data_IF_943654480405
#
_entry.id   IF_943654480405
#
_cell.length_a   1.000
_cell.length_b   1.000
_cell.length_c   1.000
_cell.angle_alpha   90.00
_cell.angle_beta   90.00
_cell.angle_gamma   90.00
#
_symmetry.space_group_name_H-M   'P 1'
#
loop_
_entity.id
_entity.type
_entity.pdbx_description
1 polymer ?
#
# COMPACT_ATOMS: atom_id res chain seq x y z
N UNK A 1 35.49 18.48 -28.98
CA UNK A 1 34.43 18.90 -27.93
C UNK A 1 34.56 20.03 -27.22
N UNK A 2 33.82 21.70 -28.06
CA UNK A 2 34.25 22.61 -26.96
C UNK A 2 33.65 22.53 -25.42
N UNK A 3 33.91 23.08 -24.17
CA UNK A 3 34.13 22.61 -23.11
C UNK A 3 32.42 23.89 -22.52
N UNK A 4 31.83 24.68 -23.15
CA UNK A 4 30.69 24.71 -23.40
C UNK A 4 29.40 24.02 -23.26
N UNK A 5 29.78 22.76 -24.82
CA UNK A 5 28.76 22.14 -25.48
C UNK A 5 28.52 20.83 -24.33
N UNK A 6 29.77 20.94 -23.79
CA UNK A 6 29.85 19.70 -22.46
C UNK A 6 28.85 20.06 -21.54
N UNK A 7 29.16 21.43 -20.44
CA UNK A 7 28.68 21.59 -19.28
C UNK A 7 27.23 22.01 -19.64
N UNK A 8 26.58 22.39 -20.79
CA UNK A 8 25.53 22.28 -21.28
C UNK A 8 24.68 20.86 -21.36
N UNK A 9 25.23 20.11 -21.93
CA UNK A 9 25.11 18.36 -21.91
C UNK A 9 24.74 18.09 -20.41
N UNK A 10 25.58 18.07 -19.44
CA UNK A 10 25.33 17.92 -18.07
C UNK A 10 23.97 18.53 -17.03
N UNK A 11 23.83 19.65 -17.58
CA UNK A 11 23.06 20.48 -16.59
C UNK A 11 21.57 20.03 -17.67
N UNK A 12 21.54 19.98 -18.58
CA UNK A 12 20.35 18.87 -19.10
C UNK A 12 19.94 17.72 -18.64
N UNK A 13 21.07 17.20 -18.53
CA UNK A 13 20.90 15.55 -17.73
C UNK A 13 20.60 16.08 -16.33
N UNK A 14 21.12 17.36 -15.69
CA UNK A 14 21.02 17.12 -14.40
C UNK A 14 18.93 17.39 -13.92
N UNK A 15 18.56 18.32 -15.15
CA UNK A 15 17.89 19.07 -14.86
C UNK A 15 16.75 17.73 -15.46
N UNK A 16 16.52 16.95 -16.48
CA UNK A 16 16.35 15.80 -16.65
C UNK A 16 15.85 14.56 -15.13
N UNK A 17 17.02 14.27 -14.50
CA UNK A 17 16.95 13.48 -13.39
C UNK A 17 15.82 14.30 -12.11
N UNK A 18 16.38 15.74 -12.52
CA UNK A 18 15.68 16.43 -11.01
C UNK A 18 14.10 16.33 -11.74
N UNK A 19 13.36 16.64 -12.71
CA UNK A 19 11.82 16.16 -13.40
C UNK A 19 11.96 15.20 -13.14
N UNK A 20 12.66 13.83 -13.10
CA UNK A 20 12.19 12.95 -12.91
C UNK A 20 11.75 12.47 -11.84
N UNK A 21 13.03 12.54 -10.43
CA UNK A 21 12.80 12.67 -9.25
C UNK A 21 11.10 13.05 -8.62
N UNK A 22 11.29 14.71 -9.22
CA UNK A 22 9.91 15.09 -8.73
C UNK A 22 8.84 14.40 -9.25
N UNK A 23 8.21 13.51 -10.49
CA UNK A 23 7.65 13.48 -10.46
C UNK A 23 7.13 12.02 -9.52
N UNK A 24 8.11 11.22 -9.11
CA UNK A 24 7.90 10.15 -8.50
C UNK A 24 7.83 10.51 -7.04
N UNK A 25 7.67 11.75 -6.78
CA UNK A 25 7.36 12.38 -4.93
C UNK A 25 6.30 12.04 -4.63
N UNK A 26 6.17 11.15 -3.28
CA UNK A 26 4.75 10.67 -2.68
C UNK A 26 4.32 12.41 -2.54
N UNK A 27 3.11 12.60 -2.79
CA UNK A 27 2.37 13.34 -2.00
C UNK A 27 2.08 13.56 -0.66
N UNK A 28 2.64 14.31 0.28
CA UNK A 28 2.49 14.42 1.72
C UNK A 28 1.39 15.86 1.60
N UNK A 29 0.41 15.36 2.37
CA UNK A 29 -0.86 15.92 2.42
C UNK A 29 -0.31 16.48 4.13
N UNK A 30 -0.13 17.59 4.54
CA UNK A 30 0.09 18.32 5.71
C UNK A 30 -0.68 18.48 6.57
N UNK A 31 -1.96 18.63 5.31
CA UNK A 31 -3.67 19.14 6.45
C UNK A 31 -4.42 17.97 6.46
N UNK A 32 -3.95 16.83 5.91
CA UNK A 32 -5.09 16.11 5.91
C UNK A 32 -4.97 15.10 7.04
N UNK A 33 -6.54 15.19 7.68
CA UNK A 33 -6.78 14.36 8.60
C UNK A 33 -7.12 12.94 8.22
N UNK A 34 -6.83 11.76 9.24
CA UNK A 34 -7.17 10.39 8.52
C UNK A 34 -8.30 10.48 8.42
N UNK A 35 -8.73 9.05 7.64
CA UNK A 35 -10.13 8.82 7.69
C UNK A 35 -10.35 7.82 8.78
N UNK A 36 -11.67 7.74 9.08
CA UNK A 36 -12.37 6.79 9.92
C UNK A 36 -11.91 5.19 9.49
N UNK A 37 -11.53 4.65 10.18
CA UNK A 37 -11.48 3.07 10.00
C UNK A 37 -12.17 2.09 9.13
N UNK A 38 -13.89 2.88 9.07
CA UNK A 38 -14.62 1.97 8.43
C UNK A 38 -14.58 2.48 6.86
N UNK A 39 -14.24 3.57 6.94
CA UNK A 39 -14.26 4.69 5.44
C UNK A 39 -12.62 4.35 4.90
N UNK A 40 -11.58 3.60 5.91
CA UNK A 40 -10.09 3.19 5.05
C UNK A 40 -10.42 2.10 4.65
N UNK A 41 -11.12 1.14 5.74
CA UNK A 41 -11.00 -0.17 5.64
C UNK A 41 -12.33 -1.29 5.14
N UNK A 42 -13.08 -0.71 4.25
CA UNK A 42 -14.19 -1.22 3.92
C UNK A 42 -14.22 -2.64 3.69
N UNK A 43 -15.09 -3.35 3.82
CA UNK A 43 -15.04 -4.46 4.08
C UNK A 43 -16.34 -5.49 3.24
N UNK A 44 -15.83 -6.44 2.94
CA UNK A 44 -17.08 -7.26 1.52
C UNK A 44 -16.38 -8.31 1.77
N UNK A 45 -17.91 -9.47 1.14
CA UNK A 45 -17.37 -10.80 1.32
C UNK A 45 -18.31 -11.23 0.21
N UNK A 46 -17.77 -12.31 -0.26
CA UNK A 46 -18.30 -13.41 -1.31
C UNK A 46 -18.82 -14.65 -1.32
N UNK A 47 -19.93 -15.75 -1.20
CA UNK A 47 -20.16 -17.12 -0.86
C UNK A 47 -19.51 -17.55 -2.57
N UNK A 48 -18.32 -18.59 -2.50
CA UNK A 48 -17.43 -19.06 -3.86
C UNK A 48 -17.69 -20.09 -3.65
N UNK A 49 -18.22 -20.97 -2.67
CA UNK A 49 -18.76 -22.21 -2.80
C UNK A 49 -19.82 -22.83 -1.70
N UNK A 50 -19.79 -24.43 -1.39
CA UNK A 50 -20.80 -24.64 -0.28
C UNK A 50 -19.54 -24.13 1.39
N UNK A 51 -18.55 -24.52 1.55
CA UNK A 51 -17.83 -24.18 2.41
C UNK A 51 -16.67 -23.28 2.42
N UNK A 52 -16.63 -22.37 1.12
CA UNK A 52 -15.78 -20.77 1.00
C UNK A 52 -16.74 -19.62 0.98
N UNK A 53 -15.73 -18.75 1.61
CA UNK A 53 -16.23 -17.96 1.73
C UNK A 53 -15.15 -16.87 1.10
N UNK A 54 -14.83 -15.89 0.63
CA UNK A 54 -13.77 -15.06 0.28
C UNK A 54 -14.26 -13.63 1.03
N UNK A 55 -13.53 -13.29 2.32
CA UNK A 55 -13.29 -11.71 2.67
C UNK A 55 -12.77 -11.08 2.53
N UNK A 56 -12.71 -9.66 1.79
CA UNK A 56 -11.77 -8.54 1.27
C UNK A 56 -11.86 -7.14 2.02
N UNK A 57 -11.04 -6.37 1.82
CA UNK A 57 -11.24 -5.42 2.18
C UNK A 57 -10.79 -4.29 0.84
N UNK A 58 -11.14 -3.09 0.97
CA UNK A 58 -11.30 -2.10 -0.25
C UNK A 58 -10.35 -1.54 0.61
N UNK A 59 -8.61 -1.40 0.59
CA UNK A 59 -8.08 -0.26 1.38
C UNK A 59 -7.69 0.73 0.59
N UNK A 60 -7.85 1.98 1.30
CA UNK A 60 -7.85 3.25 0.84
C UNK A 60 -6.20 3.30 0.82
N UNK A 61 -5.91 4.69 -0.06
CA UNK A 61 -4.42 4.67 -0.93
C UNK A 61 -4.01 5.11 0.67
N UNK A 62 -2.27 4.99 1.33
CA UNK A 62 -1.63 4.86 1.89
C UNK A 62 -1.96 4.64 3.40
N UNK A 63 -2.96 3.15 3.68
CA UNK A 63 -3.66 2.73 4.69
C UNK A 63 -3.08 1.25 4.31
N UNK A 64 -2.97 0.73 5.38
CA UNK A 64 -2.28 -1.26 5.25
C UNK A 64 -3.10 -1.70 6.02
N UNK A 65 -3.42 -3.02 6.21
CA UNK A 65 -3.36 -3.81 7.36
C UNK A 65 -2.33 -5.13 7.68
N UNK A 66 -2.22 -5.31 9.08
CA UNK A 66 -0.94 -6.18 9.11
C UNK A 66 -1.95 -7.45 9.23
N UNK A 67 -0.87 -8.61 8.12
CA UNK A 67 -1.41 -9.83 8.12
C UNK A 67 -1.57 -10.87 9.11
N UNK A 68 -0.56 -10.46 9.97
CA UNK A 68 -0.44 -11.49 11.48
C UNK A 68 -1.18 -10.64 12.57
N UNK A 69 -2.23 -9.40 12.38
CA UNK A 69 -3.27 -9.18 13.41
C UNK A 69 -4.72 -9.55 12.80
N UNK A 70 -5.32 -10.08 11.96
CA UNK A 70 -6.12 -11.11 11.46
C UNK A 70 -6.19 -11.94 12.79
N UNK A 71 -7.56 -11.99 12.81
CA UNK A 71 -8.19 -13.49 13.96
C UNK A 71 -9.31 -13.00 13.46
N UNK A 72 -9.84 -14.97 12.86
CA UNK A 72 -11.13 -15.39 12.24
C UNK A 72 -11.50 -16.35 13.83
N UNK A 73 -12.92 -16.26 13.93
CA UNK A 73 -13.79 -16.69 15.11
C UNK A 73 -15.12 -17.30 14.74
N UNK A 74 -15.35 -18.53 14.94
CA UNK A 74 -17.49 -18.62 14.67
C UNK A 74 -17.97 -19.56 16.11
N UNK A 75 -18.64 -19.42 16.31
CA UNK A 75 -19.74 -20.06 16.93
C UNK A 75 -20.14 -20.66 16.26
N UNK A 76 -20.76 -21.12 15.03
CA UNK A 76 -21.91 -21.54 14.41
C UNK A 76 -21.12 -22.91 13.67
N UNK A 77 -20.10 -22.74 13.05
CA UNK A 77 -19.07 -23.61 11.68
C UNK A 77 -17.71 -23.71 12.59
N UNK A 78 -16.77 -24.69 12.33
CA UNK A 78 -15.40 -24.69 12.19
C UNK A 78 -14.97 -24.10 11.15
N UNK A 79 -13.85 -23.15 11.24
CA UNK A 79 -13.08 -22.71 10.34
C UNK A 79 -11.94 -23.53 10.09
N UNK A 80 -11.41 -24.27 8.71
CA UNK A 80 -10.77 -25.11 8.87
C UNK A 80 -9.47 -24.64 8.69
N UNK A 81 -8.97 -23.63 7.36
CA UNK A 81 -8.08 -23.26 6.86
C UNK A 81 -8.34 -21.66 6.47
N UNK A 82 -7.16 -20.75 6.83
CA UNK A 82 -7.20 -19.36 6.32
C UNK A 82 -6.47 -18.93 5.23
N UNK A 83 -6.70 -18.82 4.50
CA UNK A 83 -5.74 -18.45 2.86
C UNK A 83 -5.84 -17.40 2.59
N UNK A 84 -4.81 -16.43 2.79
CA UNK A 84 -3.81 -15.36 2.70
C UNK A 84 -3.49 -15.01 1.29
N UNK A 85 -3.46 -13.74 0.66
CA UNK A 85 -2.80 -13.69 -0.62
C UNK A 85 -1.63 -13.37 -0.25
N UNK A 86 -0.04 -13.29 -1.21
CA UNK A 86 1.07 -12.84 -0.88
C UNK A 86 1.15 -11.19 0.01
N UNK A 87 1.41 -10.96 1.01
CA UNK A 87 1.59 -9.81 1.38
C UNK A 87 2.97 -9.13 1.41
N UNK A 88 3.02 -7.87 1.07
CA UNK A 88 4.15 -6.86 1.21
C UNK A 88 5.11 -7.08 2.61
N UNK A 89 6.40 -7.18 2.38
CA UNK A 89 6.72 -6.56 3.63
C UNK A 89 7.03 -4.90 3.92
N UNK A 90 6.44 -4.61 5.47
CA UNK A 90 6.78 -3.40 5.64
C UNK A 90 7.34 -2.92 6.87
N UNK A 91 8.43 -2.37 6.87
CA UNK A 91 8.90 -1.90 8.11
C UNK A 91 8.10 -0.68 8.69
N UNK A 92 7.89 -0.24 9.69
CA UNK A 92 6.95 0.92 10.39
C UNK A 92 7.84 1.46 11.57
N UNK A 93 7.38 2.74 12.60
CA UNK A 93 8.03 2.76 13.72
C UNK A 93 6.87 2.43 14.48
N UNK A 94 5.89 0.93 14.53
CA UNK A 94 5.04 0.76 16.06
C UNK A 94 5.20 -0.58 15.79
N UNK A 95 5.24 -1.63 14.85
CA UNK A 95 5.56 -2.75 14.81
C UNK A 95 6.92 -3.30 14.38
N UNK A 96 7.59 -2.33 13.87
CA UNK A 96 8.77 -2.98 13.00
C UNK A 96 8.55 -4.04 11.90
N UNK A 97 9.26 -4.99 11.77
CA UNK A 97 8.99 -5.67 10.51
C UNK A 97 8.02 -6.85 10.82
#
# INVERSE_FOLDING_TARGET
MSLRASVKFHLLVIIFYAAAFSACAEEVFPDATPLDADEAFVIDHMVTGPNEVVVRWQISENYYLYKDKFIFSSSDFYIDDVNFPPAAVKFDEFFGL
#
